data_IF_556865192909
#
_entry.id   IF_556865192909
#
_cell.length_a   1.000
_cell.length_b   1.000
_cell.length_c   1.000
_cell.angle_alpha   90.00
_cell.angle_beta   90.00
_cell.angle_gamma   90.00
#
_symmetry.space_group_name_H-M   'P 1'
#
loop_
_entity.id
_entity.type
_entity.pdbx_description
1 polymer ?
#
# COMPACT_ATOMS: atom_id res chain seq x y z
N UNK A 1 21.61 10.93 9.43
CA UNK A 1 20.98 10.93 8.26
C UNK A 1 20.33 9.58 7.80
N UNK A 2 21.33 8.33 8.26
CA UNK A 2 20.49 6.98 7.91
C UNK A 2 19.66 6.49 8.96
N UNK A 3 19.52 6.95 9.83
CA UNK A 3 18.16 6.75 10.66
C UNK A 3 16.72 7.09 10.43
N UNK A 4 17.23 8.44 9.56
CA UNK A 4 15.73 9.49 9.45
C UNK A 4 15.51 9.15 7.95
N UNK A 5 16.45 8.46 7.12
CA UNK A 5 15.88 7.78 5.80
C UNK A 5 14.95 6.36 6.31
N UNK A 6 15.70 5.46 7.67
CA UNK A 6 15.07 4.40 7.74
C UNK A 6 13.45 4.51 8.61
N UNK A 7 13.72 5.79 9.39
CA UNK A 7 12.29 6.11 9.64
C UNK A 7 11.10 6.99 8.63
N UNK A 8 11.52 7.32 7.81
CA UNK A 8 10.42 7.57 6.19
C UNK A 8 10.21 6.78 5.90
N UNK A 9 11.25 6.02 5.42
CA UNK A 9 10.98 4.58 4.96
C UNK A 9 9.74 3.27 5.61
N UNK A 10 10.06 3.69 6.97
CA UNK A 10 9.00 2.40 7.51
C UNK A 10 8.00 3.41 8.07
N UNK A 11 7.90 4.32 7.53
CA UNK A 11 6.11 5.12 8.04
C UNK A 11 5.62 5.73 6.22
N UNK A 12 6.52 4.91 5.34
CA UNK A 12 6.17 5.26 4.23
C UNK A 12 5.37 3.28 3.96
N UNK A 13 6.07 2.71 4.20
CA UNK A 13 5.70 1.55 4.15
C UNK A 13 4.66 0.98 5.10
N UNK A 14 4.13 1.21 6.20
CA UNK A 14 3.43 0.86 6.79
C UNK A 14 2.48 1.33 6.91
N UNK A 15 2.21 3.16 6.41
CA UNK A 15 1.10 3.46 6.05
C UNK A 15 0.01 2.84 4.67
N UNK A 16 1.56 2.23 3.38
CA UNK A 16 1.09 1.53 2.65
C UNK A 16 0.06 0.00 2.78
N UNK A 17 1.04 -0.71 3.60
CA UNK A 17 0.87 -1.90 4.34
C UNK A 17 -0.45 -1.79 4.84
N UNK A 18 -1.07 -0.65 5.85
CA UNK A 18 -1.93 -0.89 6.34
C UNK A 18 -3.00 -0.42 5.65
N UNK A 19 -3.38 0.72 4.10
CA UNK A 19 -4.36 1.43 3.56
C UNK A 19 -4.37 0.43 2.45
N UNK A 20 -3.23 0.04 1.72
CA UNK A 20 -3.40 -1.15 0.58
C UNK A 20 -3.72 -2.15 0.71
N UNK A 21 -2.50 -3.01 1.75
CA UNK A 21 -2.85 -4.58 1.89
C UNK A 21 -4.13 -4.93 2.51
N UNK A 22 -4.28 -4.19 3.52
CA UNK A 22 -4.92 -4.79 5.07
C UNK A 22 -6.44 -4.30 4.79
N UNK A 23 -6.79 -2.95 3.84
CA UNK A 23 -8.08 -2.78 3.36
C UNK A 23 -9.13 -3.73 3.15
N UNK A 24 -9.02 -4.72 2.26
CA UNK A 24 -9.46 -5.67 1.12
C UNK A 24 -10.24 -6.38 2.53
N UNK A 25 -8.99 -6.84 3.00
CA UNK A 25 -10.02 -8.27 4.77
C UNK A 25 -10.55 -6.91 5.58
N UNK A 26 -9.80 -5.95 6.14
CA UNK A 26 -10.59 -5.43 6.51
C UNK A 26 -12.53 -4.54 6.56
N UNK A 27 -12.55 -4.55 5.11
CA UNK A 27 -13.87 -3.97 4.76
C UNK A 27 -14.92 -4.90 4.01
N UNK A 28 -13.97 -6.05 3.93
CA UNK A 28 -14.89 -7.31 3.34
C UNK A 28 -15.96 -7.60 3.43
N UNK A 29 -16.05 -7.96 5.18
CA UNK A 29 -17.35 -8.31 5.74
C UNK A 29 -18.28 -7.34 5.34
N UNK A 30 -17.82 -5.77 5.33
CA UNK A 30 -18.96 -4.83 5.21
C UNK A 30 -19.67 -4.81 3.64
N UNK A 31 -18.56 -5.02 2.85
CA UNK A 31 -18.73 -5.02 1.64
C UNK A 31 -19.77 -6.59 0.62
N UNK A 32 -19.62 -7.42 1.66
CA UNK A 32 -20.26 -8.52 1.38
C UNK A 32 -21.99 -8.12 2.15
N UNK A 33 -21.98 -7.56 3.16
CA UNK A 33 -23.51 -7.15 3.72
C UNK A 33 -23.94 -6.20 2.72
N UNK A 34 -23.34 -4.81 3.01
CA UNK A 34 -24.09 -3.45 2.41
C UNK A 34 -24.19 -3.68 0.89
N UNK A 35 -23.03 -4.62 -0.12
CA UNK A 35 -23.29 -4.52 -1.45
C UNK A 35 -24.22 -5.91 -2.09
N UNK A 36 -24.17 -6.98 -0.99
CA UNK A 36 -24.56 -8.40 -1.69
C UNK A 36 -23.68 -8.79 -2.13
N UNK A 37 -22.93 -8.89 -2.18
CA UNK A 37 -21.42 -9.71 -3.45
C UNK A 37 -20.95 -10.69 -2.41
N UNK A 38 -20.96 -11.63 -3.16
CA UNK A 38 -20.16 -13.32 -2.27
C UNK A 38 -19.12 -12.38 -2.05
N UNK A 39 -18.43 -13.39 -0.99
CA UNK A 39 -17.38 -13.28 0.11
C UNK A 39 -16.68 -13.92 -1.41
N UNK A 40 -16.51 -14.98 -2.20
CA UNK A 40 -16.01 -15.75 -2.89
C UNK A 40 -15.33 -14.45 -4.31
N UNK A 41 -16.53 -13.65 -4.46
CA UNK A 41 -16.32 -12.55 -5.69
C UNK A 41 -15.10 -11.49 -5.29
N UNK A 42 -15.86 -11.15 -3.81
CA UNK A 42 -14.70 -10.61 -3.23
C UNK A 42 -13.21 -10.32 -3.37
N UNK A 43 -12.96 -12.02 -2.64
CA UNK A 43 -11.90 -12.76 -2.25
C UNK A 43 -11.07 -12.78 -3.43
N UNK A 44 -12.00 -13.12 -4.70
CA UNK A 44 -11.10 -13.38 -6.34
C UNK A 44 -10.35 -12.22 -6.42
N UNK A 45 -11.34 -11.14 -6.65
CA UNK A 45 -10.58 -9.91 -6.96
C UNK A 45 -9.34 -9.46 -6.06
N UNK A 46 -9.65 -9.62 -4.94
CA UNK A 46 -7.99 -9.61 -4.15
C UNK A 46 -6.66 -10.39 -4.11
N UNK A 47 -7.22 -12.02 -4.30
CA UNK A 47 -6.10 -12.37 -5.08
C UNK A 47 -5.63 -12.15 -6.15
N UNK A 48 -6.70 -11.67 -7.18
CA UNK A 48 -6.56 -11.13 -8.44
C UNK A 48 -5.07 -10.52 -8.18
N UNK A 49 -5.08 -9.28 -6.93
CA UNK A 49 -4.28 -8.02 -7.06
C UNK A 49 -2.74 -8.95 -6.25
N UNK A 50 -3.12 -9.83 -6.06
CA UNK A 50 -1.44 -10.76 -5.19
C UNK A 50 -1.06 -10.93 -6.19
N UNK A 51 -1.66 -11.75 -7.06
CA UNK A 51 -1.43 -12.49 -8.31
C UNK A 51 -0.70 -10.97 -9.00
N UNK A 52 -1.48 -9.99 -9.55
CA UNK A 52 -0.58 -9.18 -10.36
C UNK A 52 0.41 -8.17 -9.76
N UNK A 53 0.57 -8.22 -8.77
CA UNK A 53 2.18 -7.78 -7.80
C UNK A 53 2.97 -8.55 -7.84
N UNK A 54 2.40 -9.82 -7.43
CA UNK A 54 3.97 -10.70 -7.94
C UNK A 54 4.63 -11.21 -9.39
N UNK A 55 3.34 -10.81 -10.25
CA UNK A 55 4.21 -10.70 -11.52
C UNK A 55 4.67 -8.83 -11.74
N UNK A 56 4.44 -8.61 -11.58
CA UNK A 56 4.90 -7.13 -11.90
C UNK A 56 6.57 -6.96 -10.64
N UNK A 57 6.31 -7.31 -9.81
CA UNK A 57 7.81 -7.70 -8.64
C UNK A 57 8.93 -7.44 -9.19
N UNK A 58 9.42 -8.59 -10.11
CA UNK A 58 10.65 -8.59 -10.60
C UNK A 58 11.18 -7.00 -11.86
N UNK A 59 9.57 -7.01 -12.29
CA UNK A 59 10.15 -5.36 -13.19
C UNK A 59 10.40 -4.37 -12.27
N UNK A 60 9.56 -3.90 -11.09
CA UNK A 60 10.23 -3.22 -10.36
C UNK A 60 10.83 -2.94 -9.97
N UNK A 61 11.49 -4.60 -9.36
CA UNK A 61 12.88 -4.40 -9.02
C UNK A 61 13.92 -4.01 -9.84
N UNK A 62 13.76 -4.37 -10.78
CA UNK A 62 14.99 -3.84 -11.82
C UNK A 62 14.96 -2.40 -12.33
N UNK A 63 13.60 -1.53 -12.38
CA UNK A 63 13.57 -0.11 -12.43
C UNK A 63 14.44 0.04 -10.88
N UNK A 64 14.07 -0.08 -9.92
CA UNK A 64 15.09 0.50 -8.76
C UNK A 64 16.37 0.28 -9.18
N UNK A 65 16.99 -0.79 -9.14
CA UNK A 65 18.08 -1.36 -9.38
C UNK A 65 18.76 -0.40 -10.59
N UNK A 66 18.20 0.26 -11.30
CA UNK A 66 18.64 1.33 -12.25
C UNK A 66 18.39 2.93 -11.62
N UNK A 67 18.43 3.08 -10.55
CA UNK A 67 18.47 4.54 -10.01
C UNK A 67 17.15 5.51 -9.96
N UNK A 68 15.75 4.63 -10.70
CA UNK A 68 14.75 5.10 -11.08
C UNK A 68 13.46 4.93 -9.28
N UNK A 69 14.13 4.50 -8.46
CA UNK A 69 13.51 3.97 -7.51
C UNK A 69 12.17 5.12 -6.95
N UNK A 70 13.01 5.96 -6.92
CA UNK A 70 11.71 7.58 -6.41
C UNK A 70 10.60 7.91 -7.51
N UNK A 71 10.87 7.18 -8.55
CA UNK A 71 9.89 7.07 -9.35
C UNK A 71 8.88 6.23 -9.72
N UNK A 72 8.99 5.16 -9.10
CA UNK A 72 8.63 3.82 -8.97
C UNK A 72 7.67 3.86 -8.17
N UNK A 73 8.27 5.02 -6.70
CA UNK A 73 7.31 4.82 -4.94
C UNK A 73 6.11 5.90 -5.27
N UNK A 74 6.73 7.30 -6.10
CA UNK A 74 5.36 8.17 -6.41
C UNK A 74 4.62 7.67 -7.36
N UNK A 75 4.77 6.74 -8.19
CA UNK A 75 3.61 6.12 -9.27
C UNK A 75 3.03 5.20 -8.25
N UNK A 76 3.74 4.33 -7.47
CA UNK A 76 3.17 3.54 -6.53
C UNK A 76 1.60 3.85 -5.45
N UNK A 77 2.16 4.95 -5.07
CA UNK A 77 1.79 5.93 -4.26
C UNK A 77 0.07 6.86 -4.81
N UNK A 78 0.31 7.37 -5.79
CA UNK A 78 -0.49 7.90 -6.66
C UNK A 78 -1.59 6.92 -7.11
N UNK A 79 -0.94 5.60 -7.92
CA UNK A 79 -1.97 5.22 -8.67
C UNK A 79 -2.83 4.23 -7.35
N UNK A 80 -1.42 3.81 -6.09
CA UNK A 80 -2.60 3.39 -4.67
C UNK A 80 -3.64 4.45 -4.47
N UNK A 81 -3.38 5.55 -4.23
CA UNK A 81 -4.59 6.56 -3.82
C UNK A 81 -5.93 6.72 -5.13
N UNK A 82 -5.62 6.73 -6.48
CA UNK A 82 -6.21 6.77 -7.45
C UNK A 82 -7.20 5.96 -7.38
N UNK A 83 -6.96 4.73 -6.78
CA UNK A 83 -7.23 3.09 -6.83
C UNK A 83 -8.38 2.81 -5.81
N UNK A 84 -7.85 3.54 -4.28
CA UNK A 84 -9.08 3.60 -3.10
C UNK A 84 -9.91 4.77 -3.75
N UNK A 85 -9.47 6.06 -4.17
CA UNK A 85 -10.41 6.90 -4.07
C UNK A 85 -11.60 6.30 -5.31
N UNK A 86 -11.55 5.41 -6.19
CA UNK A 86 -12.52 4.69 -7.23
C UNK A 86 -13.30 3.48 -6.67
N UNK A 87 -12.47 3.20 -5.73
CA UNK A 87 -13.32 1.79 -5.07
C UNK A 87 -14.13 2.52 -4.09
N UNK A 88 -14.15 3.75 -3.58
CA UNK A 88 -15.37 4.70 -2.74
C UNK A 88 -16.25 5.31 -3.35
N UNK A 89 -16.10 4.73 -4.52
CA UNK A 89 -17.58 5.10 -5.76
C UNK A 89 -18.25 3.91 -5.95
N UNK A 90 -17.52 2.32 -6.11
CA UNK A 90 -17.77 1.34 -6.49
C UNK A 90 -19.17 1.05 -6.50
N UNK A 91 -19.82 0.40 -7.08
CA UNK A 91 -21.09 -0.23 -7.13
C UNK A 91 -21.11 -1.60 -7.39
N UNK A 92 -20.69 -2.09 -8.32
CA UNK A 92 -20.64 -3.29 -9.03
C UNK A 92 -19.66 -4.06 -8.54
N UNK A 93 -19.10 -5.35 -9.12
CA UNK A 93 -18.43 -6.43 -8.67
C UNK A 93 -17.27 -6.15 -10.07
N UNK A 94 -17.40 -5.82 -11.12
CA UNK A 94 -16.06 -5.49 -11.98
C UNK A 94 -15.43 -4.62 -11.71
N UNK A 95 -15.77 -2.99 -10.77
CA UNK A 95 -15.00 -2.26 -10.66
C UNK A 95 -14.29 -2.48 -9.25
N UNK A 96 -14.70 -3.75 -8.57
CA UNK A 96 -13.46 -4.64 -7.40
C UNK A 96 -12.28 -4.95 -8.74
N UNK A 97 -12.75 -5.82 -9.23
CA UNK A 97 -11.56 -6.31 -10.39
C UNK A 97 -10.95 -5.42 -10.85
N UNK A 98 -11.39 -4.49 -11.85
CA UNK A 98 -10.24 -3.48 -12.49
C UNK A 98 -9.68 -2.86 -11.33
N UNK A 99 -10.30 -2.37 -10.89
CA UNK A 99 -8.93 -1.67 -9.25
C UNK A 99 -8.44 -2.27 -8.75
N UNK A 100 -8.92 -3.64 -8.32
CA UNK A 100 -7.82 -4.34 -7.82
C UNK A 100 -6.45 -4.84 -8.44
N UNK A 101 -6.56 -5.27 -9.75
CA UNK A 101 -6.01 -5.28 -10.99
C UNK A 101 -4.66 -4.48 -10.54
N UNK A 102 -5.64 -2.97 -10.71
CA UNK A 102 -4.31 -1.75 -11.04
C UNK A 102 -3.82 -1.71 -9.08
N UNK A 103 -4.60 -2.02 -7.89
CA UNK A 103 -4.07 -1.95 -6.79
C UNK A 103 -2.70 -2.88 -6.61
N UNK A 104 -2.91 -4.15 -7.37
CA UNK A 104 -1.89 -4.75 -7.67
C UNK A 104 -0.35 -4.51 -8.10
N UNK A 105 -0.98 -3.34 -9.13
CA UNK A 105 0.74 -2.97 -9.96
C UNK A 105 1.25 -2.11 -8.25
N UNK A 106 0.02 -0.96 -7.82
CA UNK A 106 0.58 0.19 -7.23
C UNK A 106 0.92 -0.82 -5.66
N UNK A 107 0.96 -1.82 -5.02
CA UNK A 107 1.53 -2.69 -4.10
C UNK A 107 2.88 -3.02 -5.06
N UNK A 108 2.91 -3.67 -6.12
CA UNK A 108 4.73 -4.06 -6.21
C UNK A 108 5.41 -2.95 -6.10
N UNK A 109 5.27 -1.73 -6.81
CA UNK A 109 5.57 -0.89 -6.71
C UNK A 109 5.63 0.01 -4.70
N UNK A 110 4.86 -0.53 -4.13
CA UNK A 110 4.98 -0.01 -2.64
C UNK A 110 5.20 -0.84 -1.37
N UNK A 111 5.64 -2.32 -1.83
CA UNK A 111 5.27 -2.95 -0.77
C UNK A 111 6.92 -3.56 -0.60
N UNK A 112 6.90 -4.60 0.36
CA UNK A 112 8.16 -5.41 0.50
C UNK A 112 8.77 -5.03 -0.33
N UNK A 113 9.10 -5.85 -1.36
CA UNK A 113 10.39 -6.02 -2.61
C UNK A 113 10.79 -5.07 -3.01
N UNK A 114 9.85 -3.67 -3.54
CA UNK A 114 10.44 -2.49 -3.66
C UNK A 114 10.97 -1.69 -2.80
N UNK A 115 10.91 -2.07 -1.31
CA UNK A 115 11.69 -1.31 0.28
C UNK A 115 12.48 -1.82 0.44
N UNK A 116 12.68 -3.16 0.49
CA UNK A 116 13.92 -4.40 0.09
C UNK A 116 15.15 -4.28 -0.41
N UNK A 117 14.63 -3.78 -1.92
CA UNK A 117 15.42 -3.75 -3.06
C UNK A 117 16.55 -2.33 -3.01
N UNK A 118 15.54 -1.04 -2.78
CA UNK A 118 15.83 -0.34 -2.40
C UNK A 118 17.07 0.37 -1.31
N UNK A 119 16.54 -0.68 0.38
CA UNK A 119 17.53 -0.49 1.51
C UNK A 119 18.77 -1.41 1.04
N UNK A 120 18.77 -2.07 0.42
CA UNK A 120 19.99 -3.15 -0.01
C UNK A 120 20.49 -2.59 -1.28
N UNK A 121 20.15 -1.51 -1.70
CA UNK A 121 21.23 -1.26 -2.99
C UNK A 121 21.77 0.31 -1.65
N UNK A 122 21.18 0.79 -1.09
CA UNK A 122 21.06 2.24 -0.30
C UNK A 122 21.95 1.89 0.84
N UNK A 123 22.08 0.83 1.57
CA UNK A 123 22.76 0.57 3.16
C UNK A 123 23.68 -0.53 3.16
N UNK A 124 24.13 -0.56 2.55
CA UNK A 124 24.98 -2.19 2.27
C UNK A 124 25.24 -2.44 3.33
N UNK A 125 25.73 -1.89 4.54
CA UNK A 125 26.33 -2.61 6.01
C UNK A 125 25.25 -2.39 6.40
N UNK A 126 24.37 -1.65 6.89
CA UNK A 126 23.23 -1.63 7.55
C UNK A 126 21.53 -2.39 7.51
N UNK A 127 21.75 -2.56 6.17
CA UNK A 127 20.46 -3.21 5.08
C UNK A 127 19.87 -4.46 6.12
N UNK A 128 20.49 -5.34 6.62
CA UNK A 128 19.87 -5.91 7.82
C UNK A 128 19.00 -5.48 9.13
N UNK A 129 19.61 -4.60 9.85
CA UNK A 129 18.82 -3.86 10.79
C UNK A 129 17.69 -3.05 10.80
N UNK A 130 17.93 -2.41 9.20
CA UNK A 130 16.97 -1.59 8.81
C UNK A 130 15.79 -2.75 8.07
N UNK A 131 15.75 -3.48 7.77
CA UNK A 131 14.88 -4.64 7.25
C UNK A 131 14.23 -5.18 8.47
N UNK A 132 14.81 -5.52 9.52
CA UNK A 132 14.45 -5.80 10.56
C UNK A 132 13.12 -4.91 11.59
N UNK A 133 13.66 -3.33 11.48
CA UNK A 133 13.04 -2.45 12.01
C UNK A 133 11.88 -2.51 11.42
N UNK A 134 12.05 -2.55 9.72
CA UNK A 134 10.75 -2.38 8.71
C UNK A 134 9.57 -3.51 8.93
N UNK A 135 10.04 -4.68 9.25
CA UNK A 135 9.33 -5.70 9.27
C UNK A 135 8.66 -5.63 10.92
N UNK A 136 9.04 -5.08 12.26
CA UNK A 136 8.53 -5.34 13.26
C UNK A 136 7.89 -4.28 13.25
N UNK A 137 7.89 -2.62 12.58
CA UNK A 137 6.72 -1.88 12.28
C UNK A 137 5.25 -2.27 11.46
N UNK A 138 5.62 -3.14 10.47
CA UNK A 138 4.57 -3.75 9.59
C UNK A 138 3.66 -4.63 10.33
N UNK A 139 4.16 -5.11 11.51
CA UNK A 139 3.07 -5.99 12.49
C UNK A 139 2.08 -5.31 12.78
N UNK A 140 2.08 -3.68 13.49
CA UNK A 140 1.31 -3.14 14.18
C UNK A 140 0.51 -2.67 12.99
N UNK A 141 1.17 -2.62 11.78
CA UNK A 141 -0.16 -1.87 10.22
C UNK A 141 -1.07 -2.57 10.33
N UNK A 142 -1.50 -4.19 10.71
CA UNK A 142 -2.63 -4.66 10.43
C UNK A 142 -3.39 -4.47 11.49
N UNK A 143 -3.01 -4.13 12.71
CA UNK A 143 -3.89 -4.08 14.10
C UNK A 143 -4.83 -2.25 13.71
N UNK A 144 -3.53 -1.42 13.19
CA UNK A 144 -4.12 -0.07 13.21
C UNK A 144 -4.92 -0.08 12.03
N UNK A 145 -4.64 -0.56 11.25
CA UNK A 145 -5.80 -1.11 9.75
C UNK A 145 -7.26 -1.29 10.17
N UNK A 146 -7.36 -2.39 10.78
CA UNK A 146 -8.19 -3.25 10.79
C UNK A 146 -9.02 -2.17 12.13
N UNK A 147 -8.61 -1.82 13.08
CA UNK A 147 -9.02 -1.02 14.12
C UNK A 147 -9.47 0.29 13.67
N UNK A 148 -8.56 1.10 12.96
CA UNK A 148 -8.95 2.17 12.17
C UNK A 148 -10.55 2.00 11.22
N UNK A 149 -10.65 0.81 10.12
CA UNK A 149 -11.35 0.92 9.35
C UNK A 149 -12.95 0.10 10.35
N UNK A 150 -12.58 -0.58 11.25
CA UNK A 150 -13.87 -0.18 11.78
C UNK A 150 -14.58 0.65 12.34
N UNK A 151 -13.49 1.43 13.15
CA UNK A 151 -14.20 2.74 14.13
C UNK A 151 -14.79 3.60 12.68
N UNK A 152 -13.73 4.06 11.63
CA UNK A 152 -14.53 5.03 10.99
C UNK A 152 -15.61 4.25 9.99
N UNK A 153 -16.22 2.93 9.91
CA UNK A 153 -17.15 2.47 8.95
C UNK A 153 -17.90 2.72 9.91
N UNK A 154 -18.29 2.57 11.44
CA UNK A 154 -19.43 2.70 12.23
C UNK A 154 -19.92 3.81 12.10
N UNK A 155 -18.92 5.25 11.96
CA UNK A 155 -18.84 6.54 12.45
C UNK A 155 -19.40 7.38 11.09
N UNK A 156 -18.79 6.83 9.76
CA UNK A 156 -18.77 7.81 8.50
C UNK A 156 -19.59 6.81 7.23
N UNK A 157 -19.33 5.71 7.60
CA UNK A 157 -19.64 4.49 6.77
C UNK A 157 -18.60 3.69 6.27
N UNK A 158 -18.34 3.30 5.33
CA UNK A 158 -17.69 2.18 4.43
C UNK A 158 -16.91 3.15 3.32
N UNK A 159 -17.65 3.63 2.52
CA UNK A 159 -17.00 4.68 1.46
C UNK A 159 -16.39 5.29 2.02
N UNK A 160 -16.78 6.67 3.12
CA UNK A 160 -16.27 7.67 3.62
C UNK A 160 -14.99 6.94 4.18
N UNK A 161 -14.57 5.85 4.89
CA UNK A 161 -13.67 5.42 5.35
C UNK A 161 -12.25 5.15 4.55
N UNK A 162 -12.49 4.46 3.43
CA UNK A 162 -11.85 4.37 2.22
C UNK A 162 -11.18 5.68 1.42
N UNK A 163 -12.50 6.61 1.44
CA UNK A 163 -11.29 8.35 1.38
C UNK A 163 -10.65 8.61 2.24
N UNK A 164 -10.92 8.59 3.26
CA UNK A 164 -10.32 8.77 4.44
C UNK A 164 -8.70 8.09 3.68
N UNK A 165 -8.55 6.53 3.86
CA UNK A 165 -7.02 5.81 3.98
C UNK A 165 -6.86 6.34 2.93
N UNK A 166 -7.64 6.62 1.36
CA UNK A 166 -6.96 7.35 0.36
C UNK A 166 -6.22 8.77 0.31
N UNK A 167 -6.64 9.52 1.21
CA UNK A 167 -6.14 10.56 1.67
C UNK A 167 -4.69 10.46 2.32
N UNK A 168 -4.71 9.68 3.64
CA UNK A 168 -3.77 9.35 4.48
C UNK A 168 -2.56 8.79 3.40
N UNK A 169 -2.94 7.91 2.68
CA UNK A 169 -2.02 7.82 1.98
C UNK A 169 -1.37 8.71 0.41
N UNK A 170 -2.42 9.95 0.49
CA UNK A 170 -1.63 11.07 -0.15
C UNK A 170 -0.56 11.87 0.59
N UNK A 171 -1.30 11.95 1.57
CA UNK A 171 -0.98 12.91 2.77
C UNK A 171 0.57 12.60 3.10
N UNK A 172 0.63 11.42 3.49
CA UNK A 172 1.50 10.88 4.71
C UNK A 172 2.35 10.38 3.43
N UNK A 173 2.12 9.37 2.41
CA UNK A 173 3.52 8.82 1.99
C UNK A 173 3.73 10.06 1.28
N UNK A 174 3.35 10.60 0.15
CA UNK A 174 3.68 11.30 -0.63
C UNK A 174 4.67 12.42 -0.35
N UNK A 175 4.86 13.32 0.30
CA UNK A 175 5.84 14.05 1.37
C UNK A 175 6.78 13.46 1.67
N UNK A 176 6.55 12.06 2.49
CA UNK A 176 7.69 11.26 2.85
C UNK A 176 8.23 10.67 2.08
N UNK A 177 7.91 10.13 0.63
CA UNK A 177 8.81 9.82 -0.44
C UNK A 177 9.68 10.98 -1.14
N UNK A 178 9.25 12.15 -1.26
CA UNK A 178 9.72 13.30 -1.72
C UNK A 178 11.01 13.85 -0.76
N UNK A 179 10.61 13.80 0.77
CA UNK A 179 11.89 14.01 1.85
C UNK A 179 12.57 12.63 1.60
N UNK A 180 12.48 11.24 1.14
CA UNK A 180 13.56 10.22 1.45
C UNK A 180 14.16 10.47 0.28
N UNK A 181 13.22 10.52 -0.58
CA UNK A 181 14.61 10.99 -2.01
C UNK A 181 15.15 12.08 -1.83
N UNK A 182 15.23 13.23 -1.53
CA UNK A 182 15.76 14.80 -1.55
C UNK A 182 17.11 14.24 -0.37
N UNK A 183 17.25 13.28 0.30
CA UNK A 183 18.06 13.09 1.32
C UNK A 183 19.20 12.63 0.44
N UNK A 184 19.15 11.68 -0.77
CA UNK A 184 19.79 10.91 -2.07
C UNK A 184 20.47 11.40 -2.31
N UNK A 185 19.99 12.52 -3.28
CA UNK A 185 20.36 13.56 -4.25
C UNK A 185 21.24 14.47 -3.97
#
# INVERSE_FOLDING_TARGET
MEASLVGSEMCIRDSAWATCFYSCPAFLPIWEAQLGFSKTSLTGSYTLSLIVSAIFAPFVGRFIDKGSGNFVFCFGTLLAFCCLFLLSKATEIWHFYVLWFFMGIAMSCSLYEACFAFLTNTMANNARRAITFVTLAAGFGGTISFSSAHFLTQFFGWRSAILIFSLVILVVNLPLVWSATKMLN
#
